data_IF_285552971767
#
_entry.id   IF_285552971767
#
_cell.length_a   1.000
_cell.length_b   1.000
_cell.length_c   1.000
_cell.angle_alpha   90.00
_cell.angle_beta   90.00
_cell.angle_gamma   90.00
#
_symmetry.space_group_name_H-M   'P 1'
#
loop_
_entity.id
_entity.type
_entity.pdbx_description
1 polymer ?
#
# COMPACT_ATOMS: atom_id res chain seq x y z
N UNK A 1 -2.85 9.89 -6.57
CA UNK A 1 -2.37 8.16 -5.63
C UNK A 1 -2.23 6.97 -6.47
N UNK A 2 -1.38 6.78 -6.07
CA UNK A 2 -1.32 5.29 -6.61
C UNK A 2 -1.88 3.85 -5.96
N UNK A 3 -2.02 3.09 -6.61
CA UNK A 3 -2.70 1.90 -6.71
C UNK A 3 -2.36 0.99 -7.21
N UNK A 4 -2.04 -0.24 -6.36
CA UNK A 4 -1.67 -1.49 -6.08
C UNK A 4 -2.34 -2.71 -6.57
N UNK A 5 -2.05 -3.65 -7.35
CA UNK A 5 -2.61 -5.08 -7.03
C UNK A 5 -1.36 -6.11 -7.40
N UNK A 6 -1.64 -7.18 -6.07
CA UNK A 6 -0.10 -7.90 -6.01
C UNK A 6 -0.90 -9.63 -6.20
N UNK A 7 -1.36 -9.45 -7.42
CA UNK A 7 -1.89 -10.86 -7.93
C UNK A 7 -1.49 -11.22 -9.02
N UNK A 8 -1.99 -12.87 -9.47
CA UNK A 8 -1.81 -13.27 -10.74
C UNK A 8 -1.79 -12.25 -12.01
N UNK A 9 -1.25 -12.74 -12.84
CA UNK A 9 -0.93 -12.02 -14.02
C UNK A 9 -2.24 -11.43 -14.54
N UNK A 10 -2.86 -12.61 -14.92
CA UNK A 10 -4.04 -11.79 -15.31
C UNK A 10 -5.02 -10.64 -14.62
N UNK A 11 -4.74 -10.92 -13.27
CA UNK A 11 -5.42 -9.95 -12.30
C UNK A 11 -4.84 -8.94 -12.81
N UNK A 12 -3.52 -8.67 -12.74
CA UNK A 12 -2.32 -7.18 -13.04
C UNK A 12 -3.43 -6.84 -14.00
N UNK A 13 -2.99 -7.78 -15.60
CA UNK A 13 -3.40 -7.14 -16.44
C UNK A 13 -5.16 -6.42 -17.17
N UNK A 14 -5.96 -6.87 -15.98
CA UNK A 14 -7.20 -6.17 -15.86
C UNK A 14 -6.85 -5.07 -15.30
N UNK A 15 -6.51 -5.10 -13.88
CA UNK A 15 -6.28 -3.71 -12.91
C UNK A 15 -5.57 -2.76 -13.53
N UNK A 16 -4.49 -2.65 -14.10
CA UNK A 16 -3.92 -1.37 -15.68
C UNK A 16 -4.77 -1.09 -16.54
N UNK A 17 -5.91 -1.61 -16.38
CA UNK A 17 -6.80 -0.90 -17.35
C UNK A 17 -7.53 -0.19 -16.77
N UNK A 18 -7.58 -0.06 -15.63
CA UNK A 18 -8.13 0.90 -14.61
C UNK A 18 -7.22 1.68 -13.97
N UNK A 19 -6.26 1.58 -14.32
CA UNK A 19 -4.61 2.22 -13.81
C UNK A 19 -4.32 2.12 -12.49
N UNK A 20 -4.43 0.80 -12.56
CA UNK A 20 -3.42 0.45 -11.11
C UNK A 20 -2.54 -0.49 -11.49
N UNK A 21 -1.58 -0.11 -10.78
CA UNK A 21 0.03 -0.41 -10.97
C UNK A 21 0.40 -2.03 -10.84
N UNK A 22 1.12 -2.74 -10.89
CA UNK A 22 1.34 -4.39 -11.18
C UNK A 22 2.23 -3.70 -9.72
N UNK A 23 1.80 -5.02 -8.72
CA UNK A 23 2.43 -5.59 -7.52
C UNK A 23 2.88 -6.89 -7.35
N UNK A 24 3.74 -7.25 -6.38
CA UNK A 24 4.17 -8.61 -6.01
C UNK A 24 4.96 -8.80 -4.59
N UNK A 25 4.09 -9.80 -4.12
CA UNK A 25 5.40 -10.60 -2.93
C UNK A 25 6.97 -10.77 -3.53
N UNK A 26 7.83 -10.75 -2.87
CA UNK A 26 8.96 -11.00 -3.57
C UNK A 26 9.17 -12.84 -3.33
N UNK A 27 8.50 -13.30 -2.92
CA UNK A 27 8.46 -15.71 -3.45
C UNK A 27 7.18 -15.38 -4.62
N UNK A 28 6.81 -14.33 -4.99
CA UNK A 28 6.21 -14.69 -6.43
C UNK A 28 6.29 -14.10 -7.63
N UNK A 29 7.29 -13.90 -8.38
CA UNK A 29 8.02 -12.74 -8.77
C UNK A 29 7.30 -13.58 -10.95
N UNK A 30 7.23 -14.79 -10.60
CA UNK A 30 6.45 -15.29 -11.85
C UNK A 30 5.02 -14.91 -12.81
N UNK A 31 4.66 -14.04 -11.53
CA UNK A 31 3.01 -13.64 -12.56
C UNK A 31 3.88 -11.85 -12.71
N UNK A 32 5.11 -11.38 -13.05
CA UNK A 32 5.36 -10.18 -13.74
C UNK A 32 6.11 -10.39 -14.98
N UNK A 33 5.82 -11.43 -15.71
CA UNK A 33 6.72 -11.82 -16.77
C UNK A 33 6.37 -11.23 -17.57
N UNK A 34 6.63 -10.57 -18.27
CA UNK A 34 6.56 -9.17 -19.35
C UNK A 34 5.56 -8.21 -18.91
N UNK A 35 5.53 -8.13 -17.70
CA UNK A 35 5.19 -6.93 -16.83
C UNK A 35 6.13 -5.85 -16.73
N UNK A 36 6.11 -4.43 -16.65
CA UNK A 36 6.88 -3.58 -16.87
C UNK A 36 6.67 -3.18 -15.46
N UNK A 37 7.47 -3.30 -14.53
CA UNK A 37 7.72 -3.71 -12.83
C UNK A 37 8.69 -2.48 -12.53
N UNK A 38 9.38 -1.91 -13.23
CA UNK A 38 10.79 -0.95 -12.88
C UNK A 38 10.67 0.56 -12.56
N UNK A 39 10.82 1.06 -11.71
CA UNK A 39 10.26 2.49 -11.37
C UNK A 39 8.97 2.83 -11.05
N UNK A 40 7.48 1.66 -11.44
CA UNK A 40 6.73 1.57 -11.08
C UNK A 40 5.86 0.39 -10.55
N UNK A 41 6.33 -0.32 -9.87
CA UNK A 41 5.63 -1.41 -9.47
C UNK A 41 5.49 -1.76 -7.47
N UNK A 42 5.15 -2.58 -6.92
CA UNK A 42 5.07 -2.48 -5.32
C UNK A 42 5.58 -3.64 -5.41
N UNK A 43 6.73 -3.92 -4.57
CA UNK A 43 7.49 -5.12 -3.87
C UNK A 43 7.27 -5.62 -2.66
N UNK A 44 6.42 -6.44 -2.46
CA UNK A 44 5.06 -6.92 -1.04
C UNK A 44 6.32 -7.53 -0.03
N UNK A 45 6.41 -7.81 1.42
CA UNK A 45 7.17 -9.19 1.79
C UNK A 45 6.22 -10.29 2.03
N UNK A 46 7.11 -11.38 2.45
CA UNK A 46 6.82 -12.57 3.09
C UNK A 46 6.43 -12.44 4.59
N UNK A 47 5.86 -11.71 5.52
CA UNK A 47 5.43 -11.66 6.72
C UNK A 47 5.65 -12.90 7.22
N UNK A 48 5.40 -13.52 6.88
CA UNK A 48 5.14 -14.97 7.55
C UNK A 48 6.70 -15.52 7.63
N UNK A 49 7.21 -15.39 6.76
CA UNK A 49 8.50 -16.41 6.41
C UNK A 49 9.49 -15.41 5.44
N UNK A 50 9.78 -14.40 6.37
CA UNK A 50 10.78 -13.10 5.62
C UNK A 50 11.67 -13.67 5.58
N UNK A 51 12.39 -13.24 4.94
CA UNK A 51 13.94 -13.92 4.34
C UNK A 51 14.50 -12.31 3.70
N UNK A 52 15.10 -11.37 4.28
CA UNK A 52 15.91 -10.24 4.08
C UNK A 52 16.70 -10.42 2.39
N UNK A 53 17.40 -10.81 2.71
CA UNK A 53 18.49 -11.93 1.46
C UNK A 53 17.87 -11.96 -0.14
N UNK A 54 17.03 -12.68 0.22
CA UNK A 54 15.47 -12.95 -1.47
C UNK A 54 14.79 -11.86 -1.50
N UNK A 55 14.53 -11.30 -0.55
CA UNK A 55 13.87 -9.66 -0.30
C UNK A 55 14.87 -9.12 -1.13
N UNK A 56 16.05 -8.39 -1.03
CA UNK A 56 16.55 -7.45 -1.60
C UNK A 56 17.31 -8.21 -2.71
N UNK A 57 17.11 -9.01 -3.12
CA UNK A 57 17.49 -9.58 -4.54
C UNK A 57 16.98 -9.88 -5.38
N UNK A 58 15.22 -9.76 -4.80
CA UNK A 58 13.77 -9.15 -6.08
C UNK A 58 13.77 -7.97 -5.72
N UNK A 59 14.12 -6.97 -5.15
CA UNK A 59 14.09 -5.42 -5.12
C UNK A 59 15.26 -5.51 -5.95
N UNK A 60 16.65 -5.68 -6.08
CA UNK A 60 17.77 -5.45 -6.56
C UNK A 60 17.56 -5.60 -7.96
N UNK A 61 16.94 -6.91 -8.50
CA UNK A 61 16.72 -7.37 -9.72
C UNK A 61 15.14 -6.25 -10.49
N UNK A 62 13.93 -6.38 -9.25
CA UNK A 62 13.02 -5.53 -9.98
C UNK A 62 12.87 -3.87 -10.18
N UNK A 63 14.02 -3.80 -9.18
CA UNK A 63 13.98 -1.58 -8.97
C UNK A 63 12.34 -1.12 -9.06
N UNK A 64 11.52 -1.98 -7.75
CA UNK A 64 10.25 -1.31 -7.48
C UNK A 64 10.35 -0.02 -7.40
N UNK A 65 9.30 1.07 -7.67
CA UNK A 65 8.63 2.46 -7.03
C UNK A 65 8.81 2.39 -5.70
N UNK A 66 8.42 1.36 -4.96
CA UNK A 66 8.18 0.93 -4.06
C UNK A 66 8.15 -0.26 -3.49
N UNK A 67 8.81 -0.43 -1.85
CA UNK A 67 8.57 -1.84 -1.12
C UNK A 67 8.77 -1.41 0.24
N UNK A 68 8.56 -2.91 0.45
CA UNK A 68 8.63 -2.87 2.13
C UNK A 68 9.76 -3.21 3.08
N UNK A 69 10.01 -2.29 4.06
CA UNK A 69 10.93 -3.05 5.23
C UNK A 69 10.08 -3.90 6.21
N UNK A 70 10.96 -4.85 6.80
CA UNK A 70 10.64 -5.76 7.61
C UNK A 70 9.34 -5.15 8.94
N UNK A 71 8.30 -5.77 9.13
CA UNK A 71 7.32 -5.01 10.02
C UNK A 71 8.11 -5.13 11.47
N UNK A 72 7.92 -3.73 11.66
CA UNK A 72 8.53 -3.76 13.24
C UNK A 72 7.63 -4.00 14.62
N UNK A 73 7.41 -5.05 14.85
CA UNK A 73 7.65 -5.54 15.70
C UNK A 73 7.71 -5.35 16.93
N UNK A 74 9.16 -5.31 17.35
CA UNK A 74 9.61 -4.80 18.23
C UNK A 74 10.45 -3.89 18.33
N UNK A 75 10.98 -2.82 18.60
CA UNK A 75 10.52 -1.47 18.62
C UNK A 75 13.13 -2.03 19.19
N UNK A 76 12.83 -3.00 19.25
CA UNK A 76 13.90 -3.36 19.95
C UNK A 76 15.10 -3.95 18.70
N UNK A 77 14.41 -3.81 17.55
CA UNK A 77 14.76 -4.57 16.56
C UNK A 77 15.30 -3.79 15.13
N UNK A 78 14.56 -2.58 15.79
CA UNK A 78 14.72 -0.91 15.06
C UNK A 78 15.66 -0.51 14.43
N UNK A 79 16.63 -0.79 14.54
CA UNK A 79 17.82 -0.13 14.21
C UNK A 79 18.48 -1.56 13.06
N UNK A 80 17.92 -2.94 13.53
CA UNK A 80 18.23 -3.57 12.21
C UNK A 80 17.52 -3.85 10.92
N UNK A 81 16.13 -3.45 11.35
CA UNK A 81 15.23 -2.93 10.36
C UNK A 81 15.87 -1.96 9.73
N UNK A 82 16.03 -0.76 10.23
CA UNK A 82 16.60 0.51 9.36
C UNK A 82 17.70 0.27 8.64
N UNK A 83 18.82 -0.79 8.90
CA UNK A 83 20.08 -1.29 8.43
C UNK A 83 19.31 -1.71 6.89
N UNK A 84 18.75 -2.73 6.58
CA UNK A 84 17.80 -3.59 5.95
C UNK A 84 17.18 -2.44 5.16
N UNK A 85 16.30 -1.69 5.22
CA UNK A 85 15.47 -0.47 4.85
C UNK A 85 16.62 0.22 3.86
N UNK A 86 17.82 0.57 4.40
CA UNK A 86 18.63 2.03 3.66
C UNK A 86 19.22 0.42 2.62
N UNK A 87 19.46 -0.57 2.97
CA UNK A 87 19.89 -1.24 1.83
C UNK A 87 18.83 -1.33 0.61
N UNK A 88 17.39 -1.53 1.01
CA UNK A 88 16.60 -1.74 -0.33
C UNK A 88 16.57 -0.19 -0.58
N UNK A 89 16.83 0.69 -0.17
CA UNK A 89 16.95 2.25 -0.71
C UNK A 89 17.68 2.43 -1.71
N UNK A 90 18.85 1.84 -1.86
CA UNK A 90 19.29 1.55 -2.79
C UNK A 90 18.85 1.22 -4.72
N UNK A 91 18.14 0.49 -3.99
CA UNK A 91 17.44 -0.18 -5.69
C UNK A 91 16.09 0.47 -5.89
N UNK A 92 14.74 0.82 -4.45
CA UNK A 92 13.69 1.14 -4.86
C UNK A 92 13.44 2.98 -4.27
N UNK A 93 12.69 3.00 -5.19
CA UNK A 93 12.40 4.61 -5.03
C UNK A 93 12.17 5.34 -3.50
N UNK A 94 11.15 4.21 -3.36
CA UNK A 94 10.58 4.25 -1.81
C UNK A 94 10.93 2.75 -1.19
N UNK A 95 11.20 2.89 0.35
CA UNK A 95 10.97 2.28 1.25
C UNK A 95 10.07 2.33 2.38
N UNK A 96 9.45 1.96 2.56
CA UNK A 96 8.47 2.20 4.04
C UNK A 96 8.45 1.15 5.03
N UNK A 97 8.30 1.72 5.96
CA UNK A 97 8.51 1.36 7.24
C UNK A 97 7.06 0.84 7.99
N UNK A 98 6.81 0.09 8.09
CA UNK A 98 5.61 -1.35 8.60
C UNK A 98 6.23 -0.92 10.78
N UNK A 99 5.38 -0.03 11.24
CA UNK A 99 5.16 -0.22 12.53
C UNK A 99 4.53 -0.48 13.31
N UNK A 100 4.69 -1.39 14.17
CA UNK A 100 3.68 -2.40 14.68
C UNK A 100 4.09 -2.64 16.13
N UNK A 101 4.84 -2.08 16.53
CA UNK A 101 4.90 -1.96 18.29
C UNK A 101 4.47 -0.65 19.00
N UNK A 102 3.43 -0.84 20.08
CA UNK A 102 2.49 0.21 20.42
C UNK A 102 3.89 1.23 21.30
N UNK A 103 5.27 1.05 21.73
CA UNK A 103 6.35 1.77 22.02
C UNK A 103 6.86 2.60 20.92
N UNK A 104 6.06 2.41 19.84
CA UNK A 104 6.67 3.69 18.60
C UNK A 104 5.52 4.65 18.36
N UNK A 105 4.47 4.61 19.83
CA UNK A 105 3.77 5.64 19.30
C UNK A 105 3.86 7.13 20.10
N UNK A 106 3.97 8.19 19.26
CA UNK A 106 4.38 9.10 18.86
C UNK A 106 5.62 9.35 18.88
N UNK A 107 6.35 9.11 18.27
CA UNK A 107 7.66 8.52 18.25
C UNK A 107 8.66 8.27 16.67
N UNK A 108 7.27 7.86 16.05
CA UNK A 108 7.60 7.79 14.48
C UNK A 108 8.52 8.67 14.08
N UNK A 109 8.56 10.10 14.23
CA UNK A 109 9.01 11.28 14.17
C UNK A 109 10.42 11.47 14.38
N UNK A 110 10.69 10.71 15.55
CA UNK A 110 11.82 11.10 16.18
C UNK A 110 12.73 9.44 15.43
N UNK A 111 12.29 8.55 15.03
CA UNK A 111 13.04 7.38 15.74
C UNK A 111 13.46 6.39 14.00
N UNK A 112 12.31 6.57 13.07
CA UNK A 112 12.27 6.90 11.69
C UNK A 112 12.79 7.89 11.00
N UNK A 113 13.96 7.53 9.85
CA UNK A 113 14.68 8.22 9.06
C UNK A 113 13.26 9.01 8.37
N UNK A 114 12.99 9.97 8.20
CA UNK A 114 13.22 11.16 7.06
C UNK A 114 12.63 10.66 5.61
N UNK A 115 13.43 10.11 5.09
CA UNK A 115 13.79 9.54 3.96
C UNK A 115 12.86 8.01 3.21
N UNK A 116 12.76 7.60 4.23
CA UNK A 116 11.39 6.57 4.87
C UNK A 116 10.20 7.30 4.47
N UNK A 117 9.27 6.62 3.76
CA UNK A 117 7.71 6.62 3.95
C UNK A 117 7.48 5.84 5.15
N UNK A 118 6.08 5.84 5.40
CA UNK A 118 5.44 4.66 6.49
C UNK A 118 4.11 4.03 5.85
N UNK A 119 4.37 2.55 6.23
CA UNK A 119 3.04 1.51 5.44
C UNK A 119 2.46 1.37 6.91
N UNK A 120 1.21 1.45 6.87
CA UNK A 120 -0.27 1.19 7.83
C UNK A 120 -1.14 0.25 7.14
N UNK A 121 -0.63 -1.04 7.98
CA UNK A 121 -1.91 -2.17 7.92
C UNK A 121 -2.80 -1.76 8.51
N UNK A 122 -3.62 -2.25 7.63
CA UNK A 122 -5.48 -1.73 7.34
C UNK A 122 -5.91 -3.11 8.38
N UNK A 123 -6.83 -3.21 9.48
CA UNK A 123 -6.92 -3.64 10.52
C UNK A 123 -8.07 -4.72 9.46
N UNK A 124 -7.57 -5.95 9.44
CA UNK A 124 -8.29 -6.85 9.31
C UNK A 124 -7.95 -8.22 10.39
N UNK A 125 -9.18 -9.36 9.91
CA UNK A 125 -9.54 -10.58 11.29
C UNK A 125 -7.63 -11.15 10.69
N UNK A 126 -6.77 -11.07 10.11
CA UNK A 126 -5.77 -12.09 10.01
C UNK A 126 -4.60 -10.92 10.98
N UNK A 127 -4.54 -9.76 10.62
CA UNK A 127 -3.77 -8.35 11.09
C UNK A 127 -3.99 -7.03 11.12
N UNK A 128 -3.31 -6.37 11.86
CA UNK A 128 -3.28 -4.74 11.67
C UNK A 128 -1.76 -4.07 11.76
N UNK A 129 -2.27 -3.08 12.33
CA UNK A 129 -0.97 -2.37 13.60
C UNK A 129 -1.95 -1.76 14.73
N UNK A 130 -1.43 -1.61 15.96
CA UNK A 130 -1.44 -1.23 16.99
C UNK A 130 -1.05 0.38 17.61
N UNK A 131 -0.28 0.73 16.52
CA UNK A 131 0.34 2.01 16.52
C UNK A 131 -1.03 3.03 16.20
N UNK A 132 -1.12 3.80 16.99
CA UNK A 132 -2.16 4.80 16.93
C UNK A 132 -1.78 5.45 15.80
N UNK A 133 -2.88 5.70 14.80
CA UNK A 133 -2.95 6.72 13.50
C UNK A 133 -2.06 8.18 13.54
N UNK A 134 -2.70 8.38 14.67
CA UNK A 134 -2.16 9.94 14.90
C UNK A 134 -0.52 9.92 15.57
N UNK A 135 0.01 8.86 15.66
CA UNK A 135 1.54 8.56 15.03
C UNK A 135 2.02 8.74 13.77
N UNK A 136 1.41 8.83 13.00
CA UNK A 136 1.66 8.69 11.55
C UNK A 136 1.50 9.76 11.07
N UNK A 137 3.17 10.87 10.66
CA UNK A 137 3.48 12.14 10.65
C UNK A 137 3.79 12.34 8.92
N UNK A 138 3.65 11.27 8.13
CA UNK A 138 4.42 11.64 6.50
C UNK A 138 3.66 10.71 5.67
N UNK A 139 3.67 10.81 4.41
CA UNK A 139 3.55 9.67 3.35
C UNK A 139 2.96 8.35 4.09
N UNK A 140 1.95 7.67 3.71
CA UNK A 140 2.03 6.65 4.01
C UNK A 140 1.25 6.05 2.59
N UNK A 141 1.57 4.61 2.81
CA UNK A 141 1.14 3.50 1.86
C UNK A 141 0.26 2.55 2.83
N UNK A 142 -1.23 2.09 2.56
CA UNK A 142 -2.21 1.30 2.92
C UNK A 142 -1.63 0.36 2.50
N UNK A 143 -1.26 -0.72 3.67
CA UNK A 143 -1.46 -2.01 3.02
C UNK A 143 -2.64 -2.69 3.59
N UNK A 144 -2.87 -3.33 2.70
CA UNK A 144 -4.32 -4.32 1.88
C UNK A 144 -5.50 -3.97 2.79
N UNK A 145 -6.36 -4.83 3.42
CA UNK A 145 -7.46 -4.78 4.11
C UNK A 145 -8.70 -3.97 2.88
N UNK A 146 -9.78 -3.63 3.50
CA UNK A 146 -11.13 -3.40 2.57
C UNK A 146 -11.34 -2.10 2.02
N UNK A 147 -11.67 -1.72 0.47
CA UNK A 147 -11.65 -0.60 0.06
C UNK A 147 -12.24 0.43 0.88
N UNK A 148 -13.40 0.42 1.40
CA UNK A 148 -14.24 1.10 2.25
C UNK A 148 -13.44 1.55 3.31
N UNK A 149 -12.77 0.41 4.21
CA UNK A 149 -11.70 0.71 5.28
C UNK A 149 -10.59 1.81 4.83
N UNK A 150 -10.10 1.51 3.74
CA UNK A 150 -9.07 2.49 2.91
C UNK A 150 -9.08 3.60 3.15
N UNK A 151 -10.29 3.68 2.03
CA UNK A 151 -10.66 5.08 2.01
C UNK A 151 -11.29 5.84 3.54
N UNK A 152 -11.64 5.52 4.16
CA UNK A 152 -12.09 6.07 5.66
C UNK A 152 -10.72 6.56 6.34
N UNK A 153 -9.82 5.10 6.19
CA UNK A 153 -8.42 5.92 6.91
C UNK A 153 -7.59 7.02 6.07
N UNK A 154 -8.14 7.25 5.22
CA UNK A 154 -7.22 8.55 4.18
C UNK A 154 -7.89 9.87 4.32
N UNK A 155 -8.84 9.93 5.65
CA UNK A 155 -9.33 11.18 6.01
C UNK A 155 -8.49 11.28 6.97
N UNK A 156 -7.59 10.25 7.73
CA UNK A 156 -6.90 10.76 8.92
C UNK A 156 -5.48 10.75 8.59
N UNK A 157 -4.74 9.92 7.57
CA UNK A 157 -3.35 9.72 6.80
C UNK A 157 -3.16 10.20 5.65
N UNK A 158 -2.16 11.14 5.55
CA UNK A 158 -1.80 11.40 3.97
C UNK A 158 -1.36 10.17 3.30
N UNK A 159 -2.28 9.65 2.61
CA UNK A 159 -2.19 8.36 1.91
C UNK A 159 -1.55 9.08 0.11
N UNK A 160 -0.18 8.23 0.33
CA UNK A 160 0.49 8.42 -1.00
C UNK A 160 -0.03 7.20 -2.00
N UNK A 161 0.01 6.08 -1.51
CA UNK A 161 -0.57 5.09 -2.32
C UNK A 161 -0.83 3.60 -1.06
N UNK A 162 -2.12 2.73 -2.21
CA UNK A 162 -2.74 1.78 -1.40
C UNK A 162 -2.30 0.29 -2.29
N UNK A 163 -2.21 -0.66 -1.78
CA UNK A 163 -2.07 -2.18 -2.13
C UNK A 163 -3.65 -2.77 -1.67
N UNK A 164 -4.22 -3.62 -2.80
CA UNK A 164 -5.65 -4.56 -2.87
C UNK A 164 -6.05 -5.70 -3.49
N UNK A 165 -6.11 -6.80 -2.77
CA UNK A 165 -6.14 -8.22 -3.23
C UNK A 165 -7.10 -8.17 -2.85
N UNK A 166 -8.48 -8.02 -2.16
CA UNK A 166 -9.06 -7.96 -1.17
C UNK A 166 -10.33 -8.56 -2.55
N UNK A 167 -10.65 -7.55 -3.11
CA UNK A 167 -11.62 -7.87 -4.25
C UNK A 167 -11.45 -8.95 -5.31
N UNK A 168 -10.35 -9.54 -5.22
CA UNK A 168 -10.23 -10.76 -6.10
C UNK A 168 -10.65 -11.90 -5.46
N UNK A 169 -10.45 -12.07 -3.93
CA UNK A 169 -11.15 -13.17 -3.30
C UNK A 169 -12.63 -13.30 -3.55
N UNK A 170 -13.06 -11.75 -2.81
CA UNK A 170 -14.82 -11.88 -3.22
C UNK A 170 -15.23 -12.30 -4.98
N UNK A 171 -14.62 -12.22 -5.86
CA UNK A 171 -14.75 -12.18 -7.18
C UNK A 171 -14.51 -13.67 -7.95
N UNK A 172 -13.80 -14.22 -6.79
CA UNK A 172 -14.66 -16.09 -7.15
C UNK A 172 -15.70 -16.82 -6.88
N UNK A 173 -16.40 -15.99 -5.59
CA UNK A 173 -17.73 -16.27 -5.26
C UNK A 173 -18.60 -15.52 -5.90
N UNK A 174 -18.86 -14.72 -6.66
CA UNK A 174 -19.72 -13.99 -7.52
C UNK A 174 -19.68 -12.19 -6.86
N UNK A 175 -19.08 -12.19 -5.80
CA UNK A 175 -18.92 -10.85 -5.28
C UNK A 175 -18.33 -9.99 -6.21
N UNK A 176 -18.64 -8.64 -6.14
CA UNK A 176 -18.17 -6.85 -6.25
C UNK A 176 -18.09 -5.97 -5.17
N UNK A 177 -17.48 -5.27 -5.30
CA UNK A 177 -17.26 -4.36 -4.17
C UNK A 177 -17.80 -2.87 -4.95
N UNK A 178 -19.03 -2.65 -4.64
CA UNK A 178 -20.17 -1.43 -4.98
C UNK A 178 -19.71 -0.40 -4.51
N UNK A 179 -18.91 0.06 -3.93
CA UNK A 179 -18.67 1.65 -3.62
C UNK A 179 -18.68 1.65 -2.27
N UNK A 180 -19.20 -0.01 -1.29
CA UNK A 180 -19.73 0.53 0.07
C UNK A 180 -19.06 -1.01 0.44
N UNK A 181 -19.68 -1.86 0.05
CA UNK A 181 -19.27 -3.44 0.55
C UNK A 181 -19.28 -4.25 -0.49
N UNK A 182 -19.39 -5.31 -0.61
CA UNK A 182 -18.83 -6.72 -1.70
C UNK A 182 -20.45 -7.30 -1.62
N UNK A 183 -20.79 -6.98 -2.58
CA UNK A 183 -22.32 -7.70 -2.77
C UNK A 183 -22.69 -8.67 -4.11
N UNK A 184 -23.61 -9.41 -3.65
CA UNK A 184 -23.56 -10.81 -4.93
C UNK A 184 -23.88 -10.35 -6.50
N UNK A 185 -23.56 -10.52 -7.45
CA UNK A 185 -23.98 -10.22 -8.77
C UNK A 185 -24.41 -12.01 -9.12
N UNK A 186 -25.57 -12.05 -9.85
CA UNK A 186 -26.16 -13.60 -9.95
C UNK A 186 -26.05 -13.80 -11.35
N UNK A 187 -25.24 -13.29 -11.94
CA UNK A 187 -25.00 -13.02 -13.47
C UNK A 187 -23.45 -12.97 -13.47
N UNK A 188 -22.51 -12.58 -12.70
CA UNK A 188 -21.10 -12.03 -12.09
C UNK A 188 -20.01 -13.30 -12.59
N UNK A 189 -19.70 -13.10 -13.71
CA UNK A 189 -18.16 -13.91 -13.62
C UNK A 189 -17.16 -13.03 -13.01
N UNK A 190 -16.54 -14.10 -12.65
CA UNK A 190 -14.71 -13.83 -11.97
C UNK A 190 -14.56 -12.22 -12.52
N UNK A 191 -14.36 -12.40 -14.03
CA UNK A 191 -13.72 -10.42 -14.43
C UNK A 191 -14.68 -9.45 -14.04
N UNK A 192 -16.05 -10.17 -14.76
CA UNK A 192 -16.79 -9.01 -14.10
C UNK A 192 -17.07 -8.34 -13.20
N UNK A 193 -16.80 -9.55 -12.16
CA UNK A 193 -16.84 -8.98 -11.05
C UNK A 193 -15.52 -8.20 -10.54
N UNK A 194 -14.23 -8.33 -11.13
CA UNK A 194 -13.26 -8.07 -10.91
C UNK A 194 -13.19 -6.24 -11.35
N UNK A 195 -14.04 -6.02 -12.59
CA UNK A 195 -14.11 -5.15 -13.61
C UNK A 195 -14.44 -4.07 -12.25
N UNK A 196 -16.31 -4.38 -12.09
CA UNK A 196 -16.79 -3.88 -11.22
C UNK A 196 -16.61 -3.40 -9.92
N UNK A 197 -15.57 -4.18 -9.38
CA UNK A 197 -14.60 -4.02 -8.31
C UNK A 197 -13.66 -2.82 -8.22
N UNK A 198 -12.87 -2.61 -9.27
CA UNK A 198 -11.83 -2.03 -9.77
C UNK A 198 -12.77 -0.30 -10.19
N UNK A 199 -13.65 -0.30 -10.68
CA UNK A 199 -14.07 0.85 -11.33
C UNK A 199 -14.93 1.65 -9.83
N UNK A 200 -15.18 1.00 -9.16
CA UNK A 200 -16.46 1.31 -7.86
C UNK A 200 -15.38 1.79 -6.79
N UNK A 201 -13.81 1.00 -6.78
CA UNK A 201 -12.86 1.29 -5.66
C UNK A 201 -12.25 2.98 -6.75
N UNK A 202 -12.19 2.95 -7.52
CA UNK A 202 -11.62 3.82 -8.54
C UNK A 202 -12.41 5.30 -7.82
N UNK A 203 -13.64 4.92 -7.95
CA UNK A 203 -14.46 6.17 -7.60
C UNK A 203 -14.58 6.84 -6.10
N UNK A 204 -14.47 5.68 -5.51
CA UNK A 204 -14.41 5.89 -3.76
C UNK A 204 -13.59 6.96 -3.50
N UNK A 205 -12.63 6.83 -4.30
CA UNK A 205 -10.87 7.59 -4.36
C UNK A 205 -10.85 8.94 -5.45
N UNK A 206 -12.15 8.54 -6.43
CA UNK A 206 -12.31 10.22 -7.12
C UNK A 206 -12.12 11.22 -6.52
N UNK A 207 -11.58 12.58 -6.66
CA UNK A 207 -11.35 13.45 -5.57
C UNK A 207 -10.60 13.76 -4.59
N UNK A 208 -10.32 12.61 -4.14
CA UNK A 208 -8.73 12.67 -3.46
C UNK A 208 -7.43 13.19 -3.20
N UNK A 209 -7.49 14.52 -3.02
CA UNK A 209 -6.82 15.63 -2.84
C UNK A 209 -5.97 15.14 -2.16
N UNK A 210 -4.19 14.73 -2.04
CA UNK A 210 -3.38 14.42 -1.04
C UNK A 210 -3.98 15.63 0.46
N UNK A 211 -4.27 15.54 1.18
CA UNK A 211 -4.78 16.72 2.61
C UNK A 211 -3.84 17.72 2.72
N UNK A 212 -2.30 17.12 1.88
CA UNK A 212 -0.97 18.43 2.59
C UNK A 212 -1.08 19.16 1.96
N UNK A 213 -1.28 19.45 0.54
CA UNK A 213 -1.88 20.20 -0.44
C UNK A 213 -2.50 21.26 -0.59
N UNK A 214 -3.11 21.82 0.93
CA UNK A 214 -3.77 23.35 0.87
C UNK A 214 -2.56 23.86 1.08
N UNK A 215 -2.06 24.64 0.48
CA UNK A 215 -1.40 25.85 1.11
C UNK A 215 -2.22 26.96 1.86
N UNK A 216 -2.06 27.10 2.53
CA UNK A 216 -2.86 28.39 3.51
C UNK A 216 -3.19 29.70 2.86
N UNK A 217 -3.75 29.45 1.46
CA UNK A 217 -3.94 31.09 0.72
C UNK A 217 -5.65 31.63 1.17
N UNK A 218 -5.05 32.10 2.43
CA UNK A 218 -6.04 32.76 2.99
C UNK A 218 -5.28 33.52 4.75
N UNK A 219 -4.53 34.42 3.96
CA UNK A 219 -3.98 35.22 4.66
C UNK A 219 -2.59 36.38 3.98
N UNK A 220 -2.56 37.24 3.34
CA UNK A 220 -1.97 38.29 3.12
C UNK A 220 -2.94 38.82 1.74
N UNK A 221 -4.34 39.43 1.90
CA UNK A 221 -4.55 40.85 1.39
C UNK A 221 -3.80 41.81 1.85
N UNK A 222 -3.07 42.12 1.11
CA UNK A 222 -2.91 43.96 1.28
C UNK A 222 -3.92 44.83 1.39
N UNK A 223 -4.13 45.31 2.74
CA UNK A 223 -4.46 46.37 2.91
C UNK A 223 -3.50 47.82 2.61
N UNK A 224 -3.88 48.31 1.58
CA UNK A 224 -3.15 49.63 1.43
C UNK A 224 -3.33 50.73 2.96
#
# INVERSE_FOLDING_TARGET
MLKFVAHSQKVINISESYGWLPGAKYTNLRDLKGIDFEAKGFMDVDWKKYNFSRHLAAVQEKKPFITMARDVESIDELDAILNEAEALSKYSIHVAIIPKDTRLNNRLHELIPKQFILAYSVPTRYGGTEVSIESFDRKVHLLGGRPDVQRKLADKLDVMSFDCNRFTLDAKYGYYFNGERFVKDSNGTYEKCLEKSLFNINRIWDGYLNPINLPSMLSQEVLV
#
